data_IF_443015484155
#
_entry.id   IF_443015484155
#
_cell.length_a   1.000
_cell.length_b   1.000
_cell.length_c   1.000
_cell.angle_alpha   90.00
_cell.angle_beta   90.00
_cell.angle_gamma   90.00
#
_symmetry.space_group_name_H-M   'P 1'
#
loop_
_entity.id
_entity.type
_entity.pdbx_description
1 polymer ?
#
# COMPACT_ATOMS: atom_id res chain seq x y z
N UNK A 1 -30.03 24.35 -9.29
CA UNK A 1 -29.06 24.48 -8.67
C UNK A 1 -28.62 23.10 -8.31
N UNK A 2 -27.81 22.87 -9.12
CA UNK A 2 -27.28 21.07 -9.19
C UNK A 2 -26.59 21.72 -7.61
N UNK A 3 -26.52 20.75 -6.09
CA UNK A 3 -25.45 20.43 -5.55
C UNK A 3 -24.95 19.43 -5.98
N UNK A 4 -23.00 20.21 -6.08
CA UNK A 4 -22.05 19.80 -6.49
C UNK A 4 -21.95 19.07 -5.11
N UNK A 5 -22.02 17.65 -5.91
CA UNK A 5 -21.73 16.42 -4.99
C UNK A 5 -20.44 16.96 -4.17
N UNK A 6 -20.38 17.26 -2.95
CA UNK A 6 -18.90 17.51 -2.50
C UNK A 6 -17.83 15.56 -2.45
N UNK A 7 -17.88 15.56 -3.44
CA UNK A 7 -16.43 14.77 -3.98
C UNK A 7 -15.98 13.75 -2.54
N UNK A 8 -16.08 12.94 -1.64
CA UNK A 8 -15.47 12.92 -0.74
C UNK A 8 -14.14 12.49 -1.16
N UNK A 9 -13.42 13.39 -0.11
CA UNK A 9 -11.66 12.93 -0.12
C UNK A 9 -11.08 12.12 0.34
N UNK A 10 -9.70 11.43 0.02
CA UNK A 10 -9.67 9.75 0.75
C UNK A 10 -8.33 10.73 1.75
N UNK A 11 -8.73 10.49 2.91
CA UNK A 11 -7.82 10.73 3.76
C UNK A 11 -5.98 10.15 4.50
N UNK A 12 -6.09 9.65 3.34
CA UNK A 12 -4.51 9.71 3.15
C UNK A 12 -3.43 10.47 1.77
N UNK A 13 -4.54 10.68 1.02
CA UNK A 13 -4.21 11.68 -0.57
C UNK A 13 -5.24 12.82 -0.37
N UNK A 14 -5.88 13.67 -0.31
CA UNK A 14 -6.45 14.80 -0.60
C UNK A 14 -7.08 14.74 -1.79
N UNK A 15 -6.20 14.60 -2.92
CA UNK A 15 -5.89 14.46 -4.65
C UNK A 15 -6.58 13.43 -4.81
N UNK A 16 -7.29 12.63 -3.99
CA UNK A 16 -7.80 11.12 -4.69
C UNK A 16 -9.45 11.13 -4.18
N UNK A 17 -10.25 11.83 -4.78
CA UNK A 17 -11.94 11.42 -4.65
C UNK A 17 -12.22 10.32 -4.79
N UNK A 18 -13.16 9.70 -3.72
CA UNK A 18 -14.40 8.99 -4.35
C UNK A 18 -15.35 8.91 -5.63
N UNK A 19 -14.71 8.36 -6.78
CA UNK A 19 -15.66 8.66 -7.58
C UNK A 19 -17.68 7.72 -7.43
N UNK A 20 -18.21 8.43 -8.55
CA UNK A 20 -19.83 8.42 -8.48
C UNK A 20 -20.27 6.86 -8.06
N UNK A 21 -18.96 5.43 -8.39
CA UNK A 21 -19.25 4.42 -8.33
C UNK A 21 -18.59 3.87 -7.05
N UNK A 22 -18.42 4.66 -5.81
CA UNK A 22 -18.01 4.50 -4.93
C UNK A 22 -17.00 3.60 -4.87
N UNK A 23 -15.59 3.91 -5.76
CA UNK A 23 -14.46 3.14 -5.88
C UNK A 23 -13.37 4.82 -5.94
N UNK A 24 -12.23 4.50 -5.27
CA UNK A 24 -11.45 5.75 -5.04
C UNK A 24 -11.06 5.98 -6.16
N UNK A 25 -10.67 7.32 -6.47
CA UNK A 25 -9.66 7.10 -7.41
C UNK A 25 -10.13 6.88 -9.38
N UNK A 26 -11.53 6.49 -9.21
CA UNK A 26 -12.34 5.71 -10.35
C UNK A 26 -12.42 7.11 -11.44
N UNK A 27 -13.03 8.19 -11.24
CA UNK A 27 -13.21 9.49 -11.95
C UNK A 27 -11.55 9.66 -12.96
N UNK A 28 -10.47 8.90 -12.88
CA UNK A 28 -9.17 9.26 -13.28
C UNK A 28 -8.73 7.87 -13.93
N UNK A 29 -8.96 6.83 -12.92
CA UNK A 29 -8.69 5.53 -13.32
C UNK A 29 -9.85 4.34 -13.69
N UNK A 30 -10.52 4.28 -14.86
CA UNK A 30 -10.98 3.43 -14.85
C UNK A 30 -10.97 2.36 -14.08
N UNK A 31 -12.28 1.86 -13.85
CA UNK A 31 -12.01 0.13 -12.67
C UNK A 31 -11.60 -1.04 -14.22
N UNK A 32 -10.50 -1.84 -14.19
CA UNK A 32 -10.35 -3.16 -14.97
C UNK A 32 -11.37 -4.20 -14.68
N UNK A 33 -11.77 -4.95 -15.76
CA UNK A 33 -12.18 -6.22 -15.36
C UNK A 33 -11.81 -7.33 -14.34
N UNK A 34 -10.24 -7.26 -14.52
CA UNK A 34 -9.47 -8.16 -13.38
C UNK A 34 -9.52 -7.47 -11.75
N UNK A 35 -10.22 -6.40 -11.52
CA UNK A 35 -9.14 -5.27 -10.71
C UNK A 35 -10.43 -5.85 -9.73
N UNK A 36 -9.73 -5.68 -8.51
CA UNK A 36 -10.45 -5.72 -6.75
C UNK A 36 -10.49 -3.99 -7.02
N UNK A 37 -11.94 -3.13 -7.20
CA UNK A 37 -11.50 -2.12 -6.66
C UNK A 37 -11.76 -1.46 -5.48
N UNK A 38 -12.41 -2.19 -4.63
CA UNK A 38 -12.51 -2.04 -3.26
C UNK A 38 -11.78 -1.83 -2.72
N UNK A 39 -10.50 -2.59 -3.01
CA UNK A 39 -9.03 -2.44 -2.42
C UNK A 39 -8.03 -1.39 -2.78
N UNK A 40 -8.62 -0.71 -3.67
CA UNK A 40 -7.52 0.20 -4.09
C UNK A 40 -6.75 0.93 -3.39
N UNK A 41 -5.00 0.76 -3.08
CA UNK A 41 -4.44 1.39 -1.93
C UNK A 41 -4.02 2.89 -2.80
N UNK A 42 -4.55 3.50 -1.72
CA UNK A 42 -4.10 5.42 -1.92
C UNK A 42 -2.69 5.60 -0.87
N UNK A 43 -1.78 5.70 -2.10
CA UNK A 43 -0.27 6.23 -1.49
C UNK A 43 -0.76 8.11 -0.91
N UNK A 44 0.25 8.08 0.28
CA UNK A 44 0.47 9.88 0.46
C UNK A 44 1.05 10.37 -0.74
N UNK A 45 1.61 11.76 -0.60
CA UNK A 45 1.96 12.15 -1.62
C UNK A 45 3.49 11.83 -1.40
N UNK A 46 4.17 11.96 -0.14
CA UNK A 46 5.51 11.51 0.18
C UNK A 46 6.08 9.98 -0.18
N UNK A 47 4.82 9.24 0.10
CA UNK A 47 5.08 8.17 -0.45
C UNK A 47 4.82 7.52 -1.69
N UNK A 48 4.02 8.27 -2.44
CA UNK A 48 4.11 7.94 -3.98
C UNK A 48 5.14 8.72 -4.45
N UNK A 49 5.92 9.45 -4.07
CA UNK A 49 7.28 10.25 -4.84
C UNK A 49 8.07 9.47 -4.52
N UNK A 50 8.36 9.05 -2.87
CA UNK A 50 9.95 8.44 -2.85
C UNK A 50 9.68 6.85 -3.69
N UNK A 51 8.67 6.39 -3.78
CA UNK A 51 8.28 4.73 -4.43
C UNK A 51 8.30 5.12 -5.64
N UNK A 52 8.39 6.37 -6.33
CA UNK A 52 8.35 6.83 -7.59
C UNK A 52 7.38 6.66 -8.76
N UNK A 53 6.07 6.23 -8.26
CA UNK A 53 4.85 5.96 -9.06
C UNK A 53 4.47 6.93 -9.50
N UNK A 54 3.88 6.73 -11.09
CA UNK A 54 3.64 7.82 -11.53
C UNK A 54 1.83 8.46 -11.06
N UNK A 55 1.05 7.25 -10.73
CA UNK A 55 -0.22 7.39 -9.91
C UNK A 55 -0.32 7.38 -7.97
N UNK A 56 -1.17 8.03 -7.74
CA UNK A 56 -1.47 7.91 -6.08
C UNK A 56 -2.13 6.51 -5.97
N UNK A 57 -2.69 5.87 -6.85
CA UNK A 57 -3.86 4.79 -6.85
C UNK A 57 -3.03 3.86 -6.98
N UNK A 58 -2.67 3.06 -6.12
CA UNK A 58 -2.26 1.22 -6.51
C UNK A 58 -3.42 0.20 -6.66
N UNK A 59 -3.25 0.05 -7.92
CA UNK A 59 -4.33 -1.07 -8.17
C UNK A 59 -4.32 -2.99 -7.44
N UNK A 60 -5.33 -3.32 -7.77
CA UNK A 60 -5.33 -4.61 -7.04
C UNK A 60 -5.92 -5.77 -8.08
N UNK A 61 -4.94 -6.41 -8.40
CA UNK A 61 -5.59 -7.92 -9.20
C UNK A 61 -6.42 -8.58 -8.34
N UNK A 62 -7.71 -9.02 -8.59
CA UNK A 62 -8.88 -9.51 -7.68
C UNK A 62 -8.19 -10.99 -7.35
N UNK A 63 -7.72 -11.72 -8.23
CA UNK A 63 -7.00 -12.78 -8.12
C UNK A 63 -6.20 -13.02 -6.89
N UNK A 64 -5.00 -11.98 -7.12
CA UNK A 64 -4.03 -11.47 -5.69
C UNK A 64 -5.10 -11.56 -4.61
N UNK A 65 -5.70 -11.02 -5.01
CA UNK A 65 -6.43 -10.29 -3.50
C UNK A 65 -7.34 -11.48 -2.94
N UNK A 66 -7.96 -11.97 -3.51
CA UNK A 66 -8.57 -13.33 -3.09
C UNK A 66 -7.49 -14.50 -2.11
N UNK A 67 -6.49 -14.75 -2.85
CA UNK A 67 -5.41 -15.44 -2.73
C UNK A 67 -4.54 -15.45 -1.73
N UNK A 68 -4.36 -13.88 -1.33
CA UNK A 68 -3.57 -13.66 -0.19
C UNK A 68 -4.24 -13.58 0.93
N UNK A 69 -5.64 -13.47 0.64
CA UNK A 69 -6.90 -12.95 2.22
C UNK A 69 -7.35 -14.59 2.34
N UNK A 70 -7.13 -15.22 1.66
CA UNK A 70 -7.42 -17.23 1.78
C UNK A 70 -6.06 -17.05 2.09
N UNK A 71 -5.10 -16.96 1.77
CA UNK A 71 -4.05 -17.74 2.37
C UNK A 71 -3.40 -16.94 3.78
N UNK A 72 -4.02 -15.90 4.29
CA UNK A 72 -3.45 -15.13 5.59
C UNK A 72 -4.87 -14.20 5.88
N UNK A 73 -5.67 -15.77 6.53
CA UNK A 73 -7.12 -14.88 6.96
C UNK A 73 -6.98 -14.32 8.02
N UNK A 74 -5.61 -14.72 9.03
CA UNK A 74 -5.99 -13.63 10.51
C UNK A 74 -5.12 -11.99 10.10
N UNK A 75 -4.51 -11.75 8.79
CA UNK A 75 -3.67 -10.73 8.45
C UNK A 75 -4.91 -10.15 7.47
N UNK A 76 -6.08 -10.23 7.46
CA UNK A 76 -7.44 -9.95 5.73
C UNK A 76 -7.85 -8.73 6.70
N UNK A 77 -7.78 -8.16 8.11
CA UNK A 77 -7.98 -6.90 8.27
C UNK A 77 -7.09 -5.80 7.55
N UNK A 78 -5.86 -6.43 7.92
CA UNK A 78 -4.65 -5.41 7.22
C UNK A 78 -4.47 -5.49 5.86
N UNK A 79 -4.41 -6.90 4.90
CA UNK A 79 -5.14 -6.90 3.31
C UNK A 79 -6.00 -5.64 2.84
N UNK A 80 -7.02 -5.75 3.53
CA UNK A 80 -8.50 -5.10 3.24
C UNK A 80 -8.26 -3.60 3.28
N UNK A 81 -7.40 -2.90 4.63
CA UNK A 81 -7.27 -1.46 4.89
C UNK A 81 -5.79 -0.92 4.47
N UNK A 82 -5.15 -1.73 3.10
CA UNK A 82 -3.54 -1.29 3.29
C UNK A 82 -3.44 0.44 3.21
N UNK A 83 -4.41 1.53 2.75
CA UNK A 83 -4.38 2.97 2.69
C UNK A 83 -4.36 3.51 3.88
N UNK A 84 -4.98 2.95 4.88
CA UNK A 84 -4.57 3.00 6.29
C UNK A 84 -3.55 2.50 6.80
N UNK A 85 -3.47 1.49 6.70
CA UNK A 85 -2.18 0.99 7.54
C UNK A 85 -0.81 1.40 7.32
N UNK A 86 -0.75 1.86 5.70
CA UNK A 86 0.78 2.43 5.18
C UNK A 86 0.90 3.47 5.62
N UNK A 87 -0.34 4.33 6.65
CA UNK A 87 0.22 5.68 7.27
C UNK A 87 1.50 5.57 8.55
N UNK A 88 1.12 4.15 9.06
CA UNK A 88 2.18 4.01 9.96
C UNK A 88 3.76 2.74 9.13
N UNK A 89 3.97 3.61 8.09
CA UNK A 89 5.40 2.79 7.09
C UNK A 89 6.51 3.26 7.98
N UNK A 90 7.30 2.71 8.29
CA UNK A 90 8.67 2.75 8.56
C UNK A 90 9.96 2.99 7.58
N UNK A 91 9.41 1.48 6.94
CA UNK A 91 10.39 2.13 5.52
C UNK A 91 9.92 1.67 4.35
N UNK A 92 10.94 2.39 3.11
CA UNK A 92 10.31 2.02 1.68
C UNK A 92 11.62 1.98 1.21
N UNK A 93 11.51 1.33 0.21
CA UNK A 93 12.69 1.35 -1.01
C UNK A 93 12.74 0.07 -1.97
N UNK A 94 13.84 -0.17 -3.01
CA UNK A 94 13.48 -0.98 -4.17
C UNK A 94 13.98 -2.50 -3.29
N UNK A 95 13.28 -3.07 -3.86
CA UNK A 95 13.51 -4.94 -4.02
C UNK A 95 15.18 -5.23 -4.44
N UNK A 96 16.31 -5.34 -3.70
CA UNK A 96 17.31 -5.94 -4.19
C UNK A 96 17.38 -6.98 -5.25
N UNK A 97 16.77 -7.84 -5.30
CA UNK A 97 16.45 -8.56 -6.15
C UNK A 97 15.68 -8.74 -7.78
N UNK A 98 14.99 -7.61 -7.38
CA UNK A 98 13.98 -7.08 -8.87
C UNK A 98 13.75 -5.60 -8.62
N UNK A 99 14.73 -4.61 -8.89
CA UNK A 99 14.49 -3.33 -9.23
C UNK A 99 12.88 -2.53 -9.59
N UNK A 100 12.38 -3.03 -10.17
CA UNK A 100 11.04 -2.79 -10.68
C UNK A 100 9.65 -3.16 -9.47
N UNK A 101 10.69 -3.53 -8.27
CA UNK A 101 9.33 -3.72 -7.34
C UNK A 101 10.31 -2.76 -6.40
N UNK A 102 8.98 -2.32 -5.51
CA UNK A 102 9.07 -1.18 -4.64
C UNK A 102 8.57 -2.17 -3.06
N UNK A 103 8.93 -2.02 -1.98
CA UNK A 103 8.94 -2.83 -0.73
C UNK A 103 8.52 -1.84 0.71
N UNK A 104 7.62 -1.46 0.82
CA UNK A 104 6.90 -0.55 1.98
C UNK A 104 7.02 -1.60 3.55
N UNK A 105 7.84 -1.41 4.26
CA UNK A 105 7.76 -2.35 5.85
C UNK A 105 7.08 -1.55 7.07
N UNK A 106 5.79 -1.65 7.24
CA UNK A 106 4.91 -0.93 8.35
C UNK A 106 4.71 -1.86 9.60
N UNK A 107 4.39 -0.95 10.57
CA UNK A 107 3.33 -1.60 11.70
C UNK A 107 1.61 -1.90 11.54
N UNK A 108 1.62 -2.64 11.42
CA UNK A 108 0.16 -2.86 11.54
C UNK A 108 -0.57 -1.95 12.85
N UNK A 109 -1.42 -1.91 13.10
CA UNK A 109 -2.91 -1.43 14.07
C UNK A 109 -2.72 -2.80 15.30
N UNK A 110 -2.29 -3.75 14.68
CA UNK A 110 -2.26 -4.83 15.72
C UNK A 110 -0.69 -5.42 16.17
N UNK A 111 -0.34 -4.37 16.28
CA UNK A 111 1.11 -4.07 16.88
C UNK A 111 2.72 -4.99 15.94
N UNK A 112 1.59 -6.12 14.97
CA UNK A 112 2.79 -6.62 14.06
C UNK A 112 3.54 -6.12 12.86
N UNK A 113 4.60 -6.45 12.31
CA UNK A 113 5.24 -5.93 11.28
C UNK A 113 4.53 -6.62 10.23
N UNK A 114 4.27 -5.77 9.08
CA UNK A 114 4.32 -6.10 7.33
C UNK A 114 5.01 -5.50 6.91
N UNK A 115 5.41 -6.41 5.71
CA UNK A 115 6.17 -5.81 4.24
C UNK A 115 5.12 -6.09 3.40
N UNK A 116 4.84 -5.01 2.86
CA UNK A 116 3.98 -5.07 1.21
C UNK A 116 5.10 -4.43 0.28
N UNK A 117 4.82 -5.35 -0.93
CA UNK A 117 5.71 -5.52 -2.12
C UNK A 117 4.58 -4.89 -3.17
N UNK A 118 5.40 -3.38 -3.86
CA UNK A 118 4.63 -3.31 -4.57
C UNK A 118 5.16 -3.48 -6.46
N UNK A 119 4.85 -2.93 -7.50
CA UNK A 119 5.37 -3.85 -9.28
C UNK A 119 4.24 -3.59 -9.83
N UNK A 120 4.97 -3.32 -11.19
CA UNK A 120 3.75 -3.31 -12.46
C UNK A 120 4.07 -4.51 -12.26
N UNK A 121 1.80 -4.59 -12.49
CA UNK A 121 1.50 -5.92 -13.06
C UNK A 121 0.15 -5.59 -14.47
N UNK A 122 0.07 -6.32 -15.25
CA UNK A 122 -0.97 -5.79 -16.01
C UNK A 122 -0.83 -4.44 -17.00
N UNK A 123 0.13 -4.29 -17.05
CA UNK A 123 0.09 -2.47 -16.94
C UNK A 123 0.19 -1.46 -16.66
N UNK A 124 -0.06 -1.63 -14.64
CA UNK A 124 -0.79 -0.73 -13.89
C UNK A 124 0.16 -1.28 -12.34
N UNK A 125 0.67 0.08 -11.47
CA UNK A 125 1.02 -0.44 -10.45
C UNK A 125 0.26 -0.94 -9.82
N UNK A 126 0.59 -1.78 -9.14
CA UNK A 126 -0.30 -2.99 -8.37
C UNK A 126 0.37 -3.85 -6.96
N UNK A 127 -0.65 -3.51 -6.21
CA UNK A 127 0.08 -5.19 -5.10
C UNK A 127 0.48 -6.28 -5.56
N UNK A 128 1.68 -6.63 -4.91
CA UNK A 128 2.38 -7.52 -5.49
C UNK A 128 1.67 -9.17 -4.33
N UNK A 129 2.33 -8.67 -2.82
CA UNK A 129 2.18 -9.32 -1.86
C UNK A 129 1.97 -8.49 -1.10
N UNK A 130 1.54 -8.92 0.68
CA UNK A 130 1.74 -8.60 1.74
C UNK A 130 1.88 -9.61 2.93
N UNK A 131 2.80 -9.53 3.53
CA UNK A 131 3.43 -10.70 4.77
C UNK A 131 3.55 -9.88 5.92
N UNK A 132 3.01 -10.65 7.16
CA UNK A 132 2.91 -9.91 8.62
C UNK A 132 3.75 -11.03 9.47
N UNK A 133 4.18 -11.05 10.29
CA UNK A 133 5.11 -11.38 11.67
C UNK A 133 5.07 -10.89 12.22
N UNK A 134 4.97 -11.63 13.66
CA UNK A 134 5.35 -10.52 15.16
C UNK A 134 6.86 -10.53 15.47
N UNK A 135 7.72 -10.82 14.30
CA UNK A 135 9.33 -10.80 15.35
C UNK A 135 9.86 -9.72 14.63
N UNK A 136 10.64 -9.03 15.49
CA UNK A 136 11.56 -7.74 15.29
C UNK A 136 12.53 -8.47 14.10
N UNK A 137 12.96 -9.78 14.62
CA UNK A 137 13.89 -9.82 12.86
C UNK A 137 13.42 -10.27 11.50
N UNK A 138 12.25 -10.22 11.62
CA UNK A 138 11.30 -10.01 10.70
C UNK A 138 11.72 -8.69 9.62
N UNK A 139 11.71 -7.67 10.71
CA UNK A 139 11.70 -5.88 9.92
C UNK A 139 12.89 -6.24 9.16
N UNK A 140 14.36 -6.54 10.39
CA UNK A 140 15.64 -6.54 9.57
C UNK A 140 15.84 -7.61 8.18
N UNK A 141 15.07 -8.90 8.79
CA UNK A 141 15.43 -9.38 7.26
C UNK A 141 14.77 -9.08 5.91
N UNK A 142 13.66 -8.29 5.82
CA UNK A 142 13.08 -7.37 5.06
C UNK A 142 13.59 -6.31 4.86
N UNK A 143 14.24 -5.45 5.57
CA UNK A 143 14.80 -4.14 5.60
C UNK A 143 16.42 -4.70 4.57
N UNK A 144 16.90 -5.70 4.67
CA UNK A 144 18.36 -6.55 4.47
C UNK A 144 18.11 -6.78 2.50
N UNK A 145 16.61 -6.87 2.32
CA UNK A 145 16.40 -7.58 1.11
C UNK A 145 15.94 -6.14 0.22
N UNK A 146 16.46 -4.63 0.81
CA UNK A 146 16.02 -4.00 0.29
C UNK A 146 17.14 -3.40 -0.46
N UNK A 147 17.30 -2.09 -1.06
CA UNK A 147 18.27 -0.72 -1.54
C UNK A 147 17.41 0.36 -1.77
N UNK A 148 18.30 1.44 -1.56
CA UNK A 148 17.75 3.07 -1.34
C UNK A 148 16.79 3.34 -0.38
N UNK A 149 17.20 2.80 0.57
CA UNK A 149 16.15 3.07 1.92
C UNK A 149 16.06 4.25 2.63
N UNK A 150 15.03 4.33 2.39
CA UNK A 150 14.27 5.63 2.97
C UNK A 150 13.98 5.28 4.90
N UNK A 151 13.78 6.03 5.49
CA UNK A 151 13.76 5.63 6.80
C UNK A 151 13.13 6.82 7.40
N UNK A 152 11.61 6.29 7.83
CA UNK A 152 10.82 7.51 8.09
C UNK A 152 10.94 6.98 10.22
N UNK A 153 11.71 7.92 10.62
CA UNK A 153 12.02 8.30 11.85
C UNK A 153 10.80 8.90 12.27
N UNK A 154 9.82 9.57 12.11
CA UNK A 154 8.82 10.12 12.31
C UNK A 154 7.87 8.80 13.46
N UNK A 155 7.88 7.87 13.20
CA UNK A 155 7.05 6.66 12.95
C UNK A 155 8.13 5.78 14.76
N UNK A 156 8.58 5.66 14.75
CA UNK A 156 9.64 4.82 15.99
C UNK A 156 11.05 5.68 16.45
N UNK A 157 11.76 5.42 17.62
CA UNK A 157 12.68 5.86 17.94
C UNK A 157 12.88 4.24 18.09
N UNK A 158 13.97 3.52 17.58
CA UNK A 158 14.19 2.80 17.85
C UNK A 158 14.64 2.55 19.13
N UNK A 159 14.16 1.44 20.43
CA UNK A 159 14.29 1.46 21.57
C UNK A 159 16.46 1.39 21.70
N UNK A 160 16.87 1.91 21.80
CA UNK A 160 18.19 1.39 21.94
C UNK A 160 18.49 -0.08 23.09
N UNK A 161 19.76 -0.48 22.25
CA UNK A 161 19.78 -2.23 23.00
C UNK A 161 20.25 -1.73 24.25
#
# INVERSE_FOLDING_TARGET
MTEADDAKMHPANHLVHLGPDNVWGSNDIPVEDWEDPAVRVILSPQMQFHLEFTSPVIRWSRSNHQRLTKKHPRDEHVINDLSTQLINWVFLGRERKNPEMRRVILRGNDGRWYAVTFGVLLGSENVVSVTGSGSKEFVENRRNGMVDIIDNQVNEPWPER
#
